data_IF_597375403343
#
_entry.id   IF_597375403343
#
_cell.length_a   1.000
_cell.length_b   1.000
_cell.length_c   1.000
_cell.angle_alpha   90.00
_cell.angle_beta   90.00
_cell.angle_gamma   90.00
#
_symmetry.space_group_name_H-M   'P 1'
#
loop_
_entity.id
_entity.type
_entity.pdbx_description
1 polymer ?
#
# COMPACT_ATOMS: atom_id res chain seq x y z
N UNK A 1 15.57 19.28 4.43
CA UNK A 1 14.81 18.06 4.17
C UNK A 1 15.97 16.68 4.07
N UNK A 2 15.85 15.79 4.51
CA UNK A 2 17.16 14.83 4.45
C UNK A 2 16.33 13.23 4.58
N UNK A 3 16.67 12.47 3.73
CA UNK A 3 16.05 11.16 2.91
C UNK A 3 17.38 10.05 3.71
N UNK A 4 16.56 8.93 4.24
CA UNK A 4 17.42 7.65 4.42
C UNK A 4 16.40 6.84 3.65
N UNK A 5 17.44 5.68 3.16
CA UNK A 5 16.45 4.54 2.27
C UNK A 5 16.69 3.28 3.01
N UNK A 6 16.25 2.31 3.09
CA UNK A 6 16.48 1.12 3.66
C UNK A 6 15.69 -0.08 2.54
N UNK A 7 16.76 0.14 2.25
CA UNK A 7 16.61 -1.61 1.05
C UNK A 7 16.60 -2.76 2.48
N UNK A 8 15.57 -3.65 2.52
CA UNK A 8 15.01 -4.58 3.54
C UNK A 8 15.34 -6.09 2.61
N UNK A 9 16.61 -6.70 3.26
CA UNK A 9 16.54 -8.36 2.86
C UNK A 9 15.25 -9.14 3.25
N UNK A 10 14.54 -8.87 2.57
CA UNK A 10 13.45 -10.00 2.32
C UNK A 10 13.32 -11.26 1.33
N UNK A 11 14.48 -11.25 1.06
CA UNK A 11 14.90 -12.60 0.28
C UNK A 11 14.69 -12.42 -1.40
N UNK A 12 13.81 -13.04 -1.96
CA UNK A 12 13.29 -12.63 -3.75
C UNK A 12 12.38 -11.96 -3.57
N UNK A 13 11.35 -11.03 -2.32
CA UNK A 13 10.83 -10.47 -2.64
C UNK A 13 11.74 -8.45 -2.50
N UNK A 14 10.50 -7.69 -2.88
CA UNK A 14 10.84 -6.30 -2.93
C UNK A 14 10.40 -5.41 -1.74
N UNK A 15 11.01 -4.89 -0.86
CA UNK A 15 10.39 -4.03 0.43
C UNK A 15 11.41 -2.75 0.70
N UNK A 16 11.32 -1.52 0.01
CA UNK A 16 12.36 -0.08 0.40
C UNK A 16 11.21 0.89 1.37
N UNK A 17 11.92 0.89 2.30
CA UNK A 17 11.19 2.32 3.00
C UNK A 17 12.29 3.30 3.31
N UNK A 18 12.07 4.08 2.86
CA UNK A 18 12.26 5.51 2.59
C UNK A 18 11.71 6.71 3.86
N UNK A 19 12.76 7.26 4.55
CA UNK A 19 12.16 8.03 5.60
C UNK A 19 12.36 9.69 4.91
N UNK A 20 11.40 10.79 5.35
CA UNK A 20 11.98 12.04 4.70
C UNK A 20 11.35 12.99 5.86
N UNK A 21 12.82 13.31 6.05
CA UNK A 21 12.35 14.37 7.24
C UNK A 21 12.09 16.00 6.29
N UNK A 22 11.05 16.09 6.88
CA UNK A 22 10.99 17.88 6.31
C UNK A 22 10.16 18.08 7.87
N UNK A 23 10.44 19.93 7.71
CA UNK A 23 10.08 20.92 8.85
C UNK A 23 8.92 20.99 9.03
N UNK A 24 7.99 20.61 8.51
CA UNK A 24 6.62 20.18 8.83
C UNK A 24 6.39 18.51 9.36
N UNK A 25 6.28 17.62 8.18
CA UNK A 25 5.74 16.72 8.97
C UNK A 25 6.57 15.61 8.43
N UNK A 26 7.16 14.77 8.89
CA UNK A 26 7.93 13.18 8.71
C UNK A 26 7.05 12.47 7.70
N UNK A 27 7.78 12.13 7.01
CA UNK A 27 6.93 10.98 5.86
C UNK A 27 7.81 10.24 5.65
N UNK A 28 6.91 8.42 5.90
CA UNK A 28 7.78 7.26 6.24
C UNK A 28 7.12 6.65 4.07
N UNK A 29 7.63 6.46 3.08
CA UNK A 29 7.45 6.06 1.74
C UNK A 29 7.83 4.48 1.90
N UNK A 30 6.81 3.17 1.42
CA UNK A 30 6.94 1.95 1.49
C UNK A 30 6.82 1.68 -0.03
N UNK A 31 7.66 1.50 -0.55
CA UNK A 31 7.85 0.96 -1.78
C UNK A 31 7.89 -0.06 -2.08
N UNK A 32 6.79 -1.15 -2.23
CA UNK A 32 6.48 -2.43 -1.96
C UNK A 32 6.82 -2.86 -0.69
N UNK A 33 6.31 -4.32 0.00
CA UNK A 33 6.08 -4.90 0.81
C UNK A 33 6.49 -6.36 0.92
N UNK A 34 6.74 -7.16 -0.08
CA UNK A 34 7.23 -7.99 -0.16
C UNK A 34 6.18 -8.87 -0.03
N UNK A 35 6.41 -10.31 0.16
CA UNK A 35 5.09 -11.45 0.31
C UNK A 35 4.22 -10.78 1.91
N UNK A 36 3.56 -11.76 2.19
CA UNK A 36 2.69 -11.60 3.22
C UNK A 36 3.40 -12.07 4.92
N UNK A 37 4.03 -12.98 4.55
CA UNK A 37 5.01 -13.57 5.36
C UNK A 37 6.16 -12.54 6.11
N UNK A 38 6.27 -11.58 5.09
CA UNK A 38 7.78 -10.91 5.22
C UNK A 38 7.43 -10.12 5.92
N UNK A 39 6.45 -9.09 6.33
CA UNK A 39 5.68 -8.34 6.91
C UNK A 39 6.11 -8.12 8.36
N UNK A 40 6.22 -9.40 9.56
CA UNK A 40 6.90 -9.38 10.59
C UNK A 40 8.03 -8.85 10.61
N UNK A 41 9.07 -9.39 9.70
CA UNK A 41 10.32 -8.61 9.20
C UNK A 41 10.39 -7.08 9.30
N UNK A 42 9.81 -6.68 8.29
CA UNK A 42 9.46 -5.33 7.91
C UNK A 42 9.01 -4.12 9.31
N UNK A 43 7.85 -4.96 9.86
CA UNK A 43 7.38 -4.30 10.57
C UNK A 43 8.15 -4.19 12.62
N UNK A 44 9.11 -4.96 12.67
CA UNK A 44 10.01 -5.24 13.75
C UNK A 44 11.19 -4.19 13.47
N UNK A 45 11.42 -4.35 11.99
CA UNK A 45 12.77 -3.38 11.72
C UNK A 45 11.96 -1.86 11.36
N UNK A 46 10.90 -1.38 10.77
CA UNK A 46 9.81 -0.64 11.07
C UNK A 46 9.88 0.47 12.23
N UNK A 47 9.10 -0.30 13.44
CA UNK A 47 9.15 0.32 14.56
C UNK A 47 10.58 -0.33 15.37
N UNK A 48 11.61 -0.56 15.34
CA UNK A 48 12.57 -0.44 16.14
C UNK A 48 13.77 0.29 15.30
N UNK A 49 14.12 0.54 14.20
CA UNK A 49 14.74 1.43 13.59
C UNK A 49 14.00 2.31 12.68
N UNK A 50 13.47 2.59 12.35
CA UNK A 50 12.81 3.89 11.92
C UNK A 50 11.66 5.05 12.90
N UNK A 51 10.61 4.12 13.22
CA UNK A 51 9.60 4.34 14.48
C UNK A 51 10.64 5.97 15.43
N UNK A 52 11.48 5.31 16.00
CA UNK A 52 11.95 6.50 17.23
C UNK A 52 12.65 7.03 16.84
N UNK A 53 12.86 7.53 15.68
CA UNK A 53 12.94 9.08 14.53
C UNK A 53 12.14 9.80 13.94
N UNK A 54 11.00 9.37 14.36
CA UNK A 54 10.22 10.60 13.48
C UNK A 54 9.63 10.90 14.56
N UNK A 55 8.65 12.00 14.27
CA UNK A 55 8.10 13.05 14.66
C UNK A 55 6.63 12.03 15.13
N UNK A 56 5.53 12.43 16.29
CA UNK A 56 4.41 11.74 16.86
C UNK A 56 3.29 11.77 15.39
N UNK A 57 3.19 12.52 14.52
CA UNK A 57 2.32 12.79 13.87
C UNK A 57 2.76 12.49 11.91
N UNK A 58 4.25 11.69 11.97
CA UNK A 58 4.46 11.32 10.81
C UNK A 58 3.44 10.89 9.85
N UNK A 59 3.60 10.60 8.45
CA UNK A 59 2.48 10.60 7.69
C UNK A 59 3.09 9.08 6.81
N UNK A 60 2.31 8.35 6.21
CA UNK A 60 2.72 7.15 5.35
C UNK A 60 2.18 7.40 4.05
N UNK A 61 3.30 7.21 2.83
CA UNK A 61 2.67 6.61 1.09
C UNK A 61 2.88 5.34 1.43
N UNK A 62 1.90 5.01 0.30
CA UNK A 62 2.09 3.69 0.00
C UNK A 62 2.79 3.57 -1.73
N UNK A 63 3.86 3.66 -1.92
CA UNK A 63 3.90 3.01 -3.67
C UNK A 63 4.07 1.36 -4.13
N UNK A 64 2.97 1.01 -4.54
CA UNK A 64 3.15 -0.12 -5.37
C UNK A 64 3.60 -0.56 -6.95
N UNK A 65 4.69 -0.99 -6.76
CA UNK A 65 5.12 -0.98 -8.23
C UNK A 65 4.15 -1.43 -9.34
N UNK A 66 3.70 -3.10 -8.69
CA UNK A 66 2.81 -4.06 -9.80
C UNK A 66 2.21 -4.97 -8.62
N UNK A 67 0.96 -5.69 -8.76
CA UNK A 67 0.18 -6.87 -8.06
C UNK A 67 1.02 -7.70 -7.74
N UNK A 68 2.08 -8.43 -8.24
CA UNK A 68 2.72 -9.76 -7.84
C UNK A 68 2.63 -9.59 -6.09
N UNK A 69 2.82 -10.89 -6.22
CA UNK A 69 2.71 -10.81 -4.51
C UNK A 69 3.40 -10.79 -3.67
N UNK A 70 4.79 -10.98 -4.26
CA UNK A 70 6.37 -10.63 -3.92
C UNK A 70 6.70 -9.09 -3.76
N UNK A 71 5.46 -8.18 -4.22
CA UNK A 71 5.60 -6.80 -3.94
C UNK A 71 4.25 -6.29 -2.74
N UNK A 72 3.27 -6.30 -3.45
CA UNK A 72 1.94 -6.47 -2.56
C UNK A 72 1.50 -6.97 -1.01
N UNK A 73 2.19 -8.36 -0.88
CA UNK A 73 1.94 -8.91 -0.09
C UNK A 73 1.94 -8.63 1.19
N UNK A 74 3.00 -7.93 1.97
CA UNK A 74 2.91 -7.35 3.14
C UNK A 74 2.24 -5.78 3.22
N UNK A 75 1.13 -5.33 2.26
CA UNK A 75 0.40 -3.86 1.91
C UNK A 75 -0.37 -4.18 2.98
N UNK A 76 -0.92 -5.42 2.46
CA UNK A 76 -2.64 -5.48 3.71
C UNK A 76 -2.12 -5.40 5.13
N UNK A 77 -1.10 -5.98 5.98
CA UNK A 77 -0.72 -5.76 7.15
C UNK A 77 -0.24 -4.90 7.52
N UNK A 78 0.47 -3.53 6.31
CA UNK A 78 0.83 -2.18 6.79
C UNK A 78 -0.75 -1.53 7.19
N UNK A 79 -1.67 -1.89 5.90
CA UNK A 79 -2.76 -1.01 6.25
C UNK A 79 -3.55 -1.11 7.61
N UNK A 80 -3.62 -2.81 7.70
CA UNK A 80 -4.10 -3.19 9.12
C UNK A 80 -3.90 -2.10 10.34
N UNK A 81 -2.05 -2.41 10.86
CA UNK A 81 -1.40 -1.64 11.53
C UNK A 81 -1.27 -0.05 11.59
N UNK A 82 -1.51 0.49 10.22
CA UNK A 82 -1.04 2.03 10.09
C UNK A 82 -1.63 2.37 9.33
N UNK A 83 -2.77 1.92 8.98
CA UNK A 83 -4.16 3.32 7.71
C UNK A 83 -4.30 4.22 8.38
N UNK A 84 -5.18 4.78 9.58
CA UNK A 84 -4.87 5.87 9.71
C UNK A 84 -3.41 6.57 9.48
N UNK A 85 -2.21 6.43 9.27
CA UNK A 85 -1.26 7.58 8.92
C UNK A 85 -0.91 7.15 7.42
N UNK A 86 -1.63 6.63 6.81
CA UNK A 86 -1.62 6.66 5.19
C UNK A 86 -2.42 7.43 4.87
N UNK A 87 -1.86 8.55 3.81
CA UNK A 87 -1.95 9.79 3.42
C UNK A 87 -2.38 9.58 1.64
N UNK A 88 -1.39 8.77 1.13
CA UNK A 88 -1.96 8.56 -0.38
C UNK A 88 -1.02 7.03 -0.83
N UNK A 89 -2.05 6.54 -1.63
CA UNK A 89 -1.53 5.14 -2.72
C UNK A 89 -1.23 5.13 -3.29
N UNK A 90 0.13 5.13 -4.34
CA UNK A 90 0.39 4.89 -5.27
C UNK A 90 0.25 3.65 -6.16
N UNK A 91 -0.76 3.16 -6.81
CA UNK A 91 -0.41 2.03 -7.27
C UNK A 91 -0.46 1.95 -8.75
N UNK A 92 0.58 1.18 -9.59
CA UNK A 92 0.35 0.77 -10.98
C UNK A 92 -0.43 -0.13 -11.05
N UNK A 93 -1.61 0.96 -12.21
CA UNK A 93 -2.75 0.09 -12.51
C UNK A 93 -2.44 -0.46 -13.99
N UNK A 94 -2.57 -2.14 -13.67
CA UNK A 94 -2.24 -2.70 -14.56
C UNK A 94 -3.29 -2.82 -15.94
N UNK A 95 -4.63 -2.80 -15.37
CA UNK A 95 -5.66 -2.69 -16.43
C UNK A 95 -5.28 -1.75 -17.85
N UNK A 96 -4.51 -0.96 -18.05
CA UNK A 96 -4.23 -0.17 -19.34
C UNK A 96 -3.03 -1.04 -20.02
N UNK A 97 -2.61 -2.40 -19.39
CA UNK A 97 -1.63 -3.29 -20.20
C UNK A 97 -2.30 -4.50 -20.67
N UNK A 98 -3.71 -4.78 -20.14
CA UNK A 98 -4.42 -5.69 -20.20
C UNK A 98 -5.47 -5.40 -21.84
N UNK A 99 -5.40 -6.96 -22.09
CA UNK A 99 -6.03 -6.82 -23.36
C UNK A 99 -7.79 -6.96 -23.09
N UNK A 100 -8.92 -6.55 -23.41
CA UNK A 100 -10.34 -6.61 -23.50
C UNK A 100 -10.85 -8.40 -23.10
N UNK A 101 -9.87 -9.38 -23.87
CA UNK A 101 -10.01 -10.48 -22.91
C UNK A 101 -9.34 -10.94 -21.71
N UNK A 102 -8.66 -10.89 -21.65
CA UNK A 102 -8.12 -10.63 -20.06
C UNK A 102 -9.03 -9.47 -18.79
N UNK A 103 -9.18 -8.48 -19.83
CA UNK A 103 -11.02 -7.79 -18.80
C UNK A 103 -12.06 -8.57 -18.43
N UNK A 104 -12.26 -9.15 -19.68
CA UNK A 104 -12.96 -10.05 -19.41
C UNK A 104 -13.32 -11.25 -18.64
N UNK A 105 -11.95 -11.94 -19.18
CA UNK A 105 -12.40 -13.39 -17.98
C UNK A 105 -11.97 -12.64 -16.40
N UNK A 106 -10.98 -11.57 -16.15
CA UNK A 106 -11.42 -11.04 -14.68
C UNK A 106 -12.73 -11.01 -14.09
N UNK A 107 -13.23 -10.16 -15.06
CA UNK A 107 -14.37 -9.70 -15.04
C UNK A 107 -15.49 -11.03 -14.39
N UNK A 108 -15.48 -12.17 -15.38
CA UNK A 108 -16.03 -13.52 -15.32
C UNK A 108 -15.78 -14.11 -13.75
N UNK A 109 -14.59 -14.30 -13.19
CA UNK A 109 -14.14 -14.48 -12.36
C UNK A 109 -14.94 -13.72 -11.07
N UNK A 110 -15.78 -13.01 -11.10
CA UNK A 110 -16.82 -11.98 -10.42
C UNK A 110 -17.89 -12.75 -10.07
N UNK A 111 -18.29 -13.64 -10.65
CA UNK A 111 -19.61 -14.09 -11.05
C UNK A 111 -19.86 -15.26 -9.65
N UNK A 112 -18.87 -16.35 -9.14
CA UNK A 112 -19.31 -17.05 -7.95
C UNK A 112 -18.14 -17.19 -6.59
N UNK A 113 -18.56 -17.24 -5.79
CA UNK A 113 -17.54 -17.22 -4.27
C UNK A 113 -16.88 -18.80 -4.47
N UNK A 114 -15.45 -18.49 -3.74
CA UNK A 114 -14.36 -19.84 -3.81
C UNK A 114 -13.90 -19.94 -4.56
N UNK A 115 -12.34 -19.57 -5.04
CA UNK A 115 -11.14 -19.88 -4.97
C UNK A 115 -10.02 -18.90 -5.02
N UNK A 116 -9.46 -18.36 -4.01
CA UNK A 116 -8.80 -17.18 -2.80
C UNK A 116 -8.18 -16.38 -4.27
N UNK A 117 -7.90 -15.42 -3.27
CA UNK A 117 -6.99 -14.17 -4.06
C UNK A 117 -8.17 -12.94 -4.39
N UNK A 118 -8.60 -11.97 -4.09
CA UNK A 118 -8.34 -10.36 -4.55
C UNK A 118 -8.26 -9.20 -4.02
N UNK A 119 -7.40 -9.08 -3.29
CA UNK A 119 -6.92 -8.08 -2.01
C UNK A 119 -7.72 -6.74 -2.33
N UNK A 120 -8.36 -6.40 -3.17
CA UNK A 120 -9.23 -4.98 -3.37
C UNK A 120 -10.70 -4.82 -2.95
N UNK A 121 -11.10 -6.41 -2.82
CA UNK A 121 -12.59 -6.06 -2.72
C UNK A 121 -12.84 -5.30 -1.33
N UNK A 122 -12.36 -6.23 -0.21
CA UNK A 122 -11.35 -5.92 1.06
C UNK A 122 -11.19 -4.48 1.20
N UNK A 123 -10.77 -3.94 -0.28
CA UNK A 123 -10.56 -2.36 -0.17
C UNK A 123 -11.22 -1.28 0.00
N UNK A 124 -12.17 -1.69 -1.00
CA UNK A 124 -13.57 -0.82 -1.47
C UNK A 124 -14.59 -0.82 -0.21
N UNK A 125 -14.80 -2.31 0.27
CA UNK A 125 -15.58 -2.16 1.46
C UNK A 125 -15.56 -1.09 2.54
N UNK A 126 -13.74 -1.35 2.69
CA UNK A 126 -13.81 0.13 4.01
C UNK A 126 -13.69 1.35 3.53
N UNK A 127 -13.79 1.78 2.21
CA UNK A 127 -13.99 2.87 1.50
C UNK A 127 -15.20 3.33 1.22
N UNK A 128 -16.13 2.74 0.71
CA UNK A 128 -17.65 2.74 0.75
C UNK A 128 -18.32 3.46 1.98
N UNK A 129 -18.19 3.70 3.33
CA UNK A 129 -18.25 3.49 4.32
C UNK A 129 -17.57 4.85 5.59
N UNK A 130 -17.02 5.69 4.56
CA UNK A 130 -16.42 6.59 5.54
C UNK A 130 -16.59 8.58 4.36
N UNK A 131 -17.69 8.46 5.04
CA UNK A 131 -18.45 10.35 4.16
C UNK A 131 -17.71 10.86 4.08
N UNK A 132 -16.35 10.70 3.75
CA UNK A 132 -15.62 12.18 3.62
C UNK A 132 -14.60 11.90 2.51
N UNK A 133 -14.98 10.78 1.62
CA UNK A 133 -14.41 10.76 0.12
C UNK A 133 -15.10 11.52 -0.97
N UNK A 134 -16.38 11.12 -0.72
CA UNK A 134 -17.61 11.47 -1.49
C UNK A 134 -17.47 12.99 -1.94
N UNK A 135 -17.60 13.60 -0.12
CA UNK A 135 -17.71 14.87 -0.66
C UNK A 135 -15.87 15.78 -1.54
N UNK A 136 -15.00 14.78 -1.04
CA UNK A 136 -13.58 15.31 -1.78
C UNK A 136 -13.49 14.83 -3.19
N UNK A 137 -14.46 14.01 -3.49
CA UNK A 137 -14.07 13.89 -5.40
C UNK A 137 -15.68 15.05 -6.06
N UNK A 138 -16.58 15.01 -5.01
CA UNK A 138 -17.48 16.21 -5.93
C UNK A 138 -17.11 17.89 -5.94
N UNK A 139 -15.79 18.04 -5.36
CA UNK A 139 -15.15 19.26 -5.27
C UNK A 139 -14.24 18.98 -6.68
N UNK A 140 -13.92 18.12 -7.16
CA UNK A 140 -12.69 18.44 -8.03
C UNK A 140 -13.77 17.97 -9.66
N UNK A 141 -15.23 17.63 -9.68
CA UNK A 141 -16.25 17.71 -10.63
C UNK A 141 -15.63 16.59 -11.31
N UNK A 142 -15.61 14.94 -11.21
CA UNK A 142 -15.41 13.36 -11.20
C UNK A 142 -16.59 13.32 -11.04
#
# INVERSE_FOLDING_TARGET
MDFHFHMLDVGRADSIIVEVFDSKNDTVIFIDAGFENDYETINQYFKNEIVPRLTEDFQIILVITHPHNDHIGGIKSILNDYGNRVKECFFNDLTKYLNQDEINQIQSYNTNESIGQNKIHKLRECIENSTILTETLSNYSI
#
